data_IF_478666841668
#
_entry.id   IF_478666841668
#
_cell.length_a   1.000
_cell.length_b   1.000
_cell.length_c   1.000
_cell.angle_alpha   90.00
_cell.angle_beta   90.00
_cell.angle_gamma   90.00
#
_symmetry.space_group_name_H-M   'P 1'
#
loop_
_entity.id
_entity.type
_entity.pdbx_description
1 polymer ?
#
# COMPACT_ATOMS: atom_id res chain seq x y z
N UNK A 1 -5.53 3.06 -13.74
CA UNK A 1 -5.67 4.75 -12.90
C UNK A 1 -6.60 4.81 -12.46
N UNK A 2 -8.24 4.81 -13.30
CA UNK A 2 -9.50 5.14 -13.04
C UNK A 2 -10.37 4.04 -12.35
N UNK A 3 -10.87 4.28 -11.33
CA UNK A 3 -11.85 3.50 -10.30
C UNK A 3 -13.27 3.78 -10.67
N UNK A 4 -14.19 2.99 -11.34
CA UNK A 4 -15.12 3.10 -10.74
C UNK A 4 -15.95 3.79 -9.49
N UNK A 5 -16.90 4.39 -9.50
CA UNK A 5 -17.10 4.29 -8.00
C UNK A 5 -18.00 3.29 -7.21
N UNK A 6 -18.54 2.69 -8.43
CA UNK A 6 -19.36 1.32 -7.87
C UNK A 6 -18.32 0.71 -7.10
N UNK A 7 -17.04 0.80 -7.74
CA UNK A 7 -15.99 -0.65 -7.39
C UNK A 7 -15.65 -0.18 -6.41
N UNK A 8 -15.04 1.20 -5.84
CA UNK A 8 -14.25 1.76 -4.92
C UNK A 8 -15.17 1.34 -3.46
N UNK A 9 -16.66 1.72 -3.74
CA UNK A 9 -17.56 1.27 -2.89
C UNK A 9 -18.15 0.02 -2.12
N UNK A 10 -17.38 -0.97 -2.58
CA UNK A 10 -17.71 -2.24 -2.43
C UNK A 10 -16.78 -2.81 -0.94
N UNK A 11 -16.08 -1.80 -0.37
CA UNK A 11 -15.45 -2.51 0.93
C UNK A 11 -15.69 -0.77 1.79
N UNK A 12 -16.35 -1.08 2.51
CA UNK A 12 -17.04 0.17 3.39
C UNK A 12 -16.00 0.67 4.54
N UNK A 13 -15.06 -0.38 4.85
CA UNK A 13 -14.17 0.19 6.04
C UNK A 13 -12.61 0.86 5.10
N UNK A 14 -12.55 0.31 3.87
CA UNK A 14 -11.88 1.57 2.96
C UNK A 14 -12.30 2.17 2.48
N UNK A 15 -13.40 2.31 2.24
CA UNK A 15 -14.24 3.81 1.90
C UNK A 15 -13.93 4.79 2.51
N UNK A 16 -13.84 4.65 4.14
CA UNK A 16 -14.19 4.98 4.97
C UNK A 16 -12.85 6.26 5.23
N UNK A 17 -11.71 5.00 5.58
CA UNK A 17 -10.31 6.09 5.01
C UNK A 17 -10.01 6.77 4.13
N UNK A 18 -10.35 6.52 2.68
CA UNK A 18 -10.14 7.21 1.68
C UNK A 18 -11.00 8.51 1.10
N UNK A 19 -12.52 8.01 1.27
CA UNK A 19 -13.24 9.01 0.89
C UNK A 19 -12.94 10.40 0.93
N UNK A 20 -12.44 10.66 1.68
CA UNK A 20 -11.85 12.25 1.71
C UNK A 20 -10.93 12.79 1.15
N UNK A 21 -9.65 11.92 0.67
CA UNK A 21 -8.68 11.88 -0.24
C UNK A 21 -9.02 11.76 -1.32
N UNK A 22 -10.27 11.55 -1.61
CA UNK A 22 -10.33 10.85 -3.54
C UNK A 22 -10.34 11.94 -4.50
N UNK A 23 -9.75 11.50 -5.75
CA UNK A 23 -9.98 12.73 -6.61
C UNK A 23 -10.89 11.83 -7.61
N UNK A 24 -11.82 13.23 -7.86
CA UNK A 24 -13.12 12.42 -8.58
C UNK A 24 -12.79 13.14 -10.11
N UNK A 25 -13.26 12.31 -11.16
CA UNK A 25 -12.74 12.37 -12.62
C UNK A 25 -14.74 12.33 -13.20
N UNK A 26 -15.27 13.45 -13.15
CA UNK A 26 -17.18 13.30 -13.36
C UNK A 26 -17.24 13.77 -14.94
N UNK A 27 -16.14 14.43 -15.62
CA UNK A 27 -16.23 14.60 -17.39
C UNK A 27 -15.62 13.70 -17.85
N UNK A 28 -15.60 13.24 -19.26
CA UNK A 28 -14.94 12.78 -19.98
C UNK A 28 -15.05 13.89 -21.60
N UNK A 29 -14.18 14.55 -21.60
CA UNK A 29 -13.90 15.74 -22.87
C UNK A 29 -15.40 16.59 -22.51
N UNK A 30 -15.99 16.69 -23.17
CA UNK A 30 -17.52 18.26 -23.02
C UNK A 30 -18.54 17.34 -22.63
N UNK A 31 -18.65 16.04 -21.89
CA UNK A 31 -19.93 15.44 -21.64
C UNK A 31 -19.63 14.88 -20.42
N UNK A 32 -20.67 14.85 -19.07
CA UNK A 32 -20.65 14.24 -18.13
C UNK A 32 -20.11 12.77 -18.28
N UNK A 33 -19.91 11.98 -17.10
CA UNK A 33 -19.83 10.78 -17.84
C UNK A 33 -21.12 10.07 -16.51
N UNK A 34 -21.56 8.92 -16.99
CA UNK A 34 -22.65 8.25 -16.60
C UNK A 34 -22.59 7.77 -15.35
N UNK A 35 -21.45 7.00 -14.84
CA UNK A 35 -20.47 6.64 -13.40
C UNK A 35 -19.56 7.65 -13.59
N UNK A 36 -18.84 8.54 -12.22
CA UNK A 36 -18.20 8.78 -11.19
C UNK A 36 -16.80 7.64 -11.32
N UNK A 37 -16.14 8.84 -12.02
CA UNK A 37 -14.58 7.86 -11.37
C UNK A 37 -13.61 8.28 -10.60
N UNK A 38 -13.16 7.20 -9.98
CA UNK A 38 -11.74 7.87 -8.84
C UNK A 38 -10.33 7.48 -9.24
N UNK A 39 -9.20 8.90 -9.64
CA UNK A 39 -8.10 8.52 -9.46
C UNK A 39 -7.47 7.29 -8.58
N UNK A 40 -7.27 6.33 -8.83
CA UNK A 40 -6.68 5.82 -8.02
C UNK A 40 -6.01 6.12 -6.87
N UNK A 41 -6.43 5.86 -5.28
CA UNK A 41 -5.36 6.31 -4.15
C UNK A 41 -4.73 4.98 -3.79
N UNK A 42 -5.08 3.81 -4.31
CA UNK A 42 -4.33 2.72 -3.93
C UNK A 42 -5.12 1.91 -5.01
N UNK A 43 -4.82 0.37 -5.19
CA UNK A 43 -5.13 -0.52 -5.91
C UNK A 43 -5.94 -1.64 -5.52
N UNK A 44 -5.65 -2.13 -4.03
CA UNK A 44 -6.62 -3.04 -3.71
C UNK A 44 -7.62 -3.62 -4.10
N UNK A 45 -8.48 -2.70 -4.47
CA UNK A 45 -9.90 -2.80 -4.92
C UNK A 45 -10.02 -3.45 -6.70
N UNK A 46 -8.93 -2.69 -7.53
CA UNK A 46 -9.04 -3.34 -8.47
C UNK A 46 -8.27 -4.73 -8.52
N UNK A 47 -7.43 -5.02 -7.86
CA UNK A 47 -6.80 -6.17 -8.13
C UNK A 47 -7.49 -7.30 -7.20
N UNK A 48 -8.19 -6.91 -5.93
CA UNK A 48 -8.92 -7.90 -5.78
C UNK A 48 -9.70 -8.31 -6.69
N UNK A 49 -10.57 -7.28 -7.50
CA UNK A 49 -11.82 -7.65 -8.62
C UNK A 49 -10.83 -8.63 -9.50
N UNK A 50 -9.82 -8.81 -9.78
CA UNK A 50 -8.72 -9.24 -11.05
C UNK A 50 -8.67 -10.91 -10.48
N UNK A 51 -7.95 -10.46 -8.96
CA UNK A 51 -8.03 -11.99 -8.26
C UNK A 51 -9.14 -12.68 -7.91
N UNK A 52 -10.05 -12.18 -7.77
CA UNK A 52 -11.93 -12.71 -8.07
C UNK A 52 -12.28 -13.79 -8.94
N UNK A 53 -11.46 -12.92 -10.18
CA UNK A 53 -11.61 -13.77 -11.72
C UNK A 53 -10.38 -14.94 -11.89
N UNK A 54 -8.93 -14.75 -11.29
CA UNK A 54 -7.97 -15.54 -11.88
C UNK A 54 -7.75 -16.92 -10.81
N UNK A 55 -8.04 -16.03 -9.48
CA UNK A 55 -8.11 -17.55 -8.29
C UNK A 55 -9.04 -18.19 -8.39
N UNK A 56 -8.95 -19.79 -8.38
CA UNK A 56 -10.01 -21.35 -8.82
C UNK A 56 -9.77 -22.01 -7.82
N UNK A 57 -8.70 -21.97 -7.92
CA UNK A 57 -7.94 -23.44 -7.25
C UNK A 57 -6.93 -22.94 -6.09
N UNK A 58 -5.93 -23.68 -4.81
CA UNK A 58 -5.53 -23.47 -4.37
C UNK A 58 -4.23 -23.89 -4.76
N UNK A 59 -3.67 -24.31 -5.99
CA UNK A 59 -3.19 -24.69 -6.85
C UNK A 59 -2.64 -22.96 -7.85
N UNK A 60 -3.30 -22.23 -7.58
CA UNK A 60 -3.23 -20.98 -8.29
C UNK A 60 -2.36 -19.78 -6.81
N UNK A 61 -2.42 -20.27 -5.61
CA UNK A 61 -1.59 -19.84 -4.97
C UNK A 61 -0.25 -20.00 -4.78
N UNK A 62 0.50 -19.00 -4.45
CA UNK A 62 0.16 -17.90 -3.56
C UNK A 62 0.65 -17.18 -4.85
N UNK A 63 -0.55 -15.58 -5.27
CA UNK A 63 -0.30 -14.60 -6.22
C UNK A 63 0.32 -13.76 -5.75
N UNK A 64 1.54 -13.25 -5.92
CA UNK A 64 2.50 -12.40 -5.90
C UNK A 64 2.76 -11.33 -7.01
N UNK A 65 1.94 -9.73 -6.67
CA UNK A 65 1.95 -9.10 -7.50
C UNK A 65 2.65 -7.64 -7.26
N UNK A 66 3.43 -7.41 -8.01
CA UNK A 66 3.89 -5.86 -7.55
C UNK A 66 4.12 -4.74 -9.03
N UNK A 67 3.62 -3.78 -8.46
CA UNK A 67 3.90 -2.78 -9.59
C UNK A 67 4.75 -1.63 -9.65
N UNK A 68 4.90 -1.01 -10.22
CA UNK A 68 5.76 0.56 -10.25
C UNK A 68 4.50 1.42 -10.78
N UNK A 69 4.55 2.23 -9.79
CA UNK A 69 2.82 3.20 -10.26
C UNK A 69 3.12 4.42 -9.71
N UNK A 70 1.71 5.45 -9.85
CA UNK A 70 1.30 6.45 -9.04
C UNK A 70 0.45 6.31 -8.51
N UNK A 71 0.01 6.83 -7.88
CA UNK A 71 -1.57 7.22 -7.10
C UNK A 71 -1.95 8.82 -6.85
N UNK A 72 -2.98 8.72 -6.47
CA UNK A 72 -3.45 10.22 -5.89
C UNK A 72 -4.34 10.11 -4.78
N UNK A 73 -3.66 11.18 -3.93
CA UNK A 73 -4.61 11.47 -2.90
C UNK A 73 -4.88 12.86 -2.44
N UNK A 74 -5.88 13.46 -2.28
CA UNK A 74 -6.00 14.42 -2.68
C UNK A 74 -5.97 15.16 -0.55
N UNK A 75 -4.46 15.98 -0.98
CA UNK A 75 -3.73 16.31 0.08
C UNK A 75 -4.05 17.76 0.76
N UNK A 76 -4.72 18.50 1.39
CA UNK A 76 -4.67 19.72 1.81
C UNK A 76 -3.77 20.62 1.76
N UNK A 77 -2.72 19.71 2.44
CA UNK A 77 -1.54 20.75 3.01
C UNK A 77 -0.15 19.78 2.46
N UNK A 78 0.70 20.31 1.25
CA UNK A 78 1.71 19.53 0.55
C UNK A 78 2.97 19.84 1.29
N UNK A 79 4.04 18.85 0.98
CA UNK A 79 5.25 18.93 1.67
C UNK A 79 6.01 17.95 1.08
N UNK A 80 7.04 18.99 -0.46
CA UNK A 80 7.70 18.18 -1.10
C UNK A 80 8.67 16.70 -0.44
N UNK A 81 8.73 15.98 -1.36
CA UNK A 81 8.57 14.17 -1.24
C UNK A 81 7.98 13.93 -0.05
N UNK A 82 7.89 14.46 1.51
CA UNK A 82 6.98 13.89 2.52
C UNK A 82 5.22 13.71 2.01
N UNK A 83 4.73 14.78 1.62
CA UNK A 83 3.21 14.33 1.30
C UNK A 83 2.56 15.56 0.47
N UNK A 84 3.00 14.70 -0.86
CA UNK A 84 2.26 15.38 -2.12
C UNK A 84 1.03 14.78 -2.39
N UNK A 85 0.05 15.63 -3.25
CA UNK A 85 -1.71 14.80 -3.77
C UNK A 85 -1.13 13.98 -4.85
N UNK A 86 -0.25 13.71 -5.55
CA UNK A 86 0.41 12.90 -6.13
C UNK A 86 1.47 11.94 -6.09
N UNK A 87 2.31 11.01 -5.85
CA UNK A 87 3.22 10.43 -5.44
C UNK A 87 3.56 8.96 -6.52
N UNK A 88 4.68 8.82 -6.57
CA UNK A 88 5.15 7.61 -7.70
C UNK A 88 5.81 6.52 -6.09
N UNK A 89 5.15 5.48 -6.47
CA UNK A 89 5.64 4.28 -5.24
C UNK A 89 5.57 2.49 -5.83
N UNK A 90 6.10 1.91 -4.95
CA UNK A 90 6.14 0.64 -5.38
C UNK A 90 4.72 -0.06 -4.20
N UNK A 91 4.00 -0.38 -5.17
CA UNK A 91 2.45 -1.53 -4.15
C UNK A 91 2.98 -2.68 -4.68
N UNK A 92 2.76 -3.56 -3.75
CA UNK A 92 2.38 -5.24 -3.54
C UNK A 92 1.04 -5.54 -3.09
N UNK A 93 0.75 -6.67 -3.99
CA UNK A 93 -0.75 -7.17 -3.73
C UNK A 93 -0.30 -8.72 -3.75
N UNK A 94 -0.72 -9.46 -2.60
CA UNK A 94 -0.91 -10.96 -2.97
C UNK A 94 -1.63 -11.70 -2.01
N UNK A 95 -2.25 -12.59 -2.40
CA UNK A 95 -2.95 -13.87 -2.10
C UNK A 95 -2.35 -15.04 -1.85
N UNK A 96 -2.92 -15.70 -0.83
CA UNK A 96 -2.64 -16.74 0.61
C UNK A 96 -3.48 -17.58 0.54
N UNK A 97 -3.13 -19.30 0.69
CA UNK A 97 -3.62 -20.34 1.38
C UNK A 97 -3.94 -19.89 2.29
N UNK A 98 -3.02 -19.59 3.23
CA UNK A 98 -3.15 -19.95 4.80
C UNK A 98 -3.10 -18.37 5.69
N UNK A 99 -3.67 -18.07 7.02
CA UNK A 99 -3.16 -16.52 7.56
C UNK A 99 -1.63 -16.65 7.67
N UNK A 100 -0.93 -18.17 7.90
CA UNK A 100 0.60 -18.14 8.58
C UNK A 100 1.32 -17.97 7.23
N UNK A 101 0.49 -17.88 5.74
CA UNK A 101 1.36 -17.81 4.45
C UNK A 101 1.56 -16.07 4.24
N UNK A 102 -0.06 -15.32 4.62
CA UNK A 102 -0.12 -13.62 4.50
C UNK A 102 0.95 -13.39 5.71
N UNK A 103 0.82 -13.83 6.88
CA UNK A 103 1.65 -13.27 7.97
C UNK A 103 3.23 -13.54 7.61
N UNK A 104 3.43 -14.33 7.38
CA UNK A 104 5.05 -14.81 6.71
C UNK A 104 5.33 -13.56 5.94
N UNK A 105 4.48 -13.13 4.61
CA UNK A 105 5.22 -12.42 3.32
C UNK A 105 4.42 -11.22 4.02
N UNK A 106 3.70 -10.84 5.07
CA UNK A 106 3.77 -9.17 5.45
C UNK A 106 4.92 -9.15 6.29
N UNK A 107 5.47 -9.88 7.09
CA UNK A 107 6.62 -9.50 7.75
C UNK A 107 7.97 -9.63 6.98
N UNK A 108 8.15 -10.38 6.10
CA UNK A 108 9.47 -10.61 4.92
C UNK A 108 9.41 -9.55 4.36
N UNK A 109 8.11 -8.74 3.91
CA UNK A 109 8.85 -7.66 2.60
C UNK A 109 8.87 -6.08 3.91
N UNK A 110 8.01 -5.90 5.44
CA UNK A 110 8.57 -5.33 6.13
C UNK A 110 9.92 -5.19 6.55
N UNK A 111 10.86 -6.58 7.04
CA UNK A 111 12.28 -7.02 6.67
C UNK A 111 12.85 -6.58 5.98
N UNK A 112 12.41 -6.61 4.27
CA UNK A 112 12.96 -6.19 3.16
C UNK A 112 13.09 -4.57 3.00
N UNK A 113 12.11 -3.78 3.61
CA UNK A 113 12.27 -2.52 3.51
C UNK A 113 12.83 -1.98 4.32
N UNK A 114 13.12 -2.51 6.04
CA UNK A 114 13.76 -2.31 6.77
C UNK A 114 15.65 -2.18 6.29
N UNK A 115 15.62 -3.22 5.89
CA UNK A 115 17.04 -3.52 5.00
C UNK A 115 17.06 -2.41 4.47
N UNK A 116 16.48 -1.98 3.30
CA UNK A 116 16.57 -1.56 2.49
C UNK A 116 16.82 0.13 2.70
N UNK A 117 16.35 0.51 4.20
CA UNK A 117 16.08 1.61 4.02
C UNK A 117 17.58 1.76 5.34
N UNK A 118 17.73 1.01 5.77
CA UNK A 118 19.53 1.01 6.91
C UNK A 118 20.54 0.62 6.05
N UNK A 119 20.85 0.08 4.94
CA UNK A 119 21.95 -0.52 4.22
C UNK A 119 22.22 0.04 2.95
N UNK A 120 20.97 0.71 2.61
CA UNK A 120 21.09 1.39 0.62
C UNK A 120 21.07 2.64 0.86
N UNK A 121 19.97 3.14 2.18
CA UNK A 121 19.84 4.58 2.41
C UNK A 121 20.70 5.22 3.68
N UNK A 122 21.16 4.02 4.32
CA UNK A 122 21.91 4.78 5.99
C UNK A 122 20.78 5.19 6.64
N UNK A 123 19.70 5.15 6.49
CA UNK A 123 18.38 5.27 7.21
C UNK A 123 18.17 4.33 8.57
N UNK A 124 18.06 4.87 9.88
CA UNK A 124 18.21 3.95 10.75
C UNK A 124 16.28 3.98 10.55
N UNK A 125 15.91 2.91 11.06
CA UNK A 125 14.23 2.66 11.27
C UNK A 125 14.16 2.22 12.91
N UNK A 126 12.97 2.10 13.04
CA UNK A 126 12.05 1.60 13.89
C UNK A 126 11.08 0.39 12.99
N UNK A 127 11.04 -0.54 13.28
CA UNK A 127 10.33 -1.41 12.96
C UNK A 127 9.07 -2.07 13.86
N UNK A 128 7.75 -2.20 13.14
CA UNK A 128 6.43 -2.87 14.29
C UNK A 128 5.51 -2.73 13.82
N UNK A 129 4.20 -3.05 14.64
CA UNK A 129 2.93 -2.81 14.71
C UNK A 129 2.74 -1.56 14.90
N UNK A 130 1.52 -1.00 13.82
CA UNK A 130 0.71 0.08 14.23
C UNK A 130 -0.27 -0.07 15.26
N UNK A 131 -1.04 0.77 15.43
CA UNK A 131 -1.95 0.75 16.69
C UNK A 131 -3.37 0.63 15.68
N UNK A 132 -4.41 0.22 16.99
CA UNK A 132 -5.78 0.26 15.48
C UNK A 132 -6.18 1.67 15.13
N UNK A 133 -5.82 2.15 15.94
CA UNK A 133 -6.48 4.00 15.40
C UNK A 133 -5.49 4.32 14.11
N UNK A 134 -4.18 3.61 13.74
CA UNK A 134 -3.72 4.01 12.51
C UNK A 134 -3.13 3.10 11.79
N UNK A 135 -3.81 2.15 12.14
CA UNK A 135 -3.81 0.64 10.60
C UNK A 135 -4.50 1.25 9.91
N UNK A 136 -4.34 0.14 8.56
CA UNK A 136 -4.47 0.64 7.48
C UNK A 136 -6.06 0.24 7.66
N UNK A 137 -7.22 1.40 6.57
CA UNK A 137 -8.58 0.91 6.59
C UNK A 137 -8.85 -0.47 5.70
N UNK A 138 -9.13 -0.94 6.71
CA UNK A 138 -9.37 -2.92 5.86
C UNK A 138 -8.94 -4.15 6.58
N UNK A 139 -7.40 -3.09 6.92
CA UNK A 139 -6.65 -4.64 7.44
C UNK A 139 -6.85 -4.91 8.66
N UNK A 140 -6.15 -6.07 8.77
CA UNK A 140 -6.40 -6.90 10.41
C UNK A 140 -5.00 -6.35 10.81
N UNK A 141 -4.14 -6.38 10.66
CA UNK A 141 -2.45 -5.96 11.14
C UNK A 141 -2.05 -4.66 10.03
N UNK A 142 -1.31 -3.95 10.57
CA UNK A 142 -0.37 -3.25 9.67
C UNK A 142 0.73 -2.94 10.43
N UNK A 143 1.45 -3.21 9.65
CA UNK A 143 3.47 -2.85 10.41
C UNK A 143 3.60 -1.85 9.63
N UNK A 144 4.67 -0.99 9.54
CA UNK A 144 5.44 -0.31 9.37
C UNK A 144 6.74 0.34 9.98
N UNK A 145 8.09 0.60 8.66
CA UNK A 145 8.94 1.19 9.48
C UNK A 145 9.05 2.64 9.49
N UNK A 146 9.43 3.26 10.74
CA UNK A 146 9.84 5.15 10.85
C UNK A 146 10.92 5.19 11.28
N UNK A 147 11.20 6.09 10.86
CA UNK A 147 12.41 6.76 10.98
C UNK A 147 12.57 7.69 11.65
N UNK A 148 13.20 8.09 12.72
CA UNK A 148 13.68 9.30 13.71
C UNK A 148 14.06 10.67 12.47
N UNK A 149 13.54 11.46 12.61
CA UNK A 149 14.23 12.84 11.78
C UNK A 149 14.89 13.84 12.83
N UNK A 150 15.37 14.26 12.09
CA UNK A 150 16.43 15.86 13.11
C UNK A 150 15.71 16.47 13.86
N UNK A 151 14.55 16.86 13.74
CA UNK A 151 13.66 17.43 14.28
C UNK A 151 12.74 16.94 15.65
N UNK A 152 13.36 15.50 15.79
CA UNK A 152 12.86 14.39 16.87
C UNK A 152 11.15 13.95 16.27
N UNK A 153 10.63 14.08 15.24
CA UNK A 153 9.25 13.11 14.42
C UNK A 153 9.98 12.44 14.26
N UNK A 154 8.93 11.14 14.32
CA UNK A 154 8.90 9.95 13.38
C UNK A 154 8.47 10.65 11.76
N UNK A 155 8.83 9.85 11.04
CA UNK A 155 8.75 9.75 9.56
C UNK A 155 8.27 8.10 9.28
N UNK A 156 7.12 7.64 8.71
CA UNK A 156 6.27 6.82 8.39
C UNK A 156 7.08 6.45 6.61
N UNK A 157 8.06 5.53 6.54
CA UNK A 157 9.07 5.42 5.99
C UNK A 157 8.22 4.15 4.68
N UNK A 158 7.43 3.17 4.95
CA UNK A 158 7.05 2.19 4.21
C UNK A 158 6.27 1.44 5.13
N UNK A 159 5.08 0.60 4.76
CA UNK A 159 3.98 0.12 5.09
C UNK A 159 4.01 -1.65 4.47
N UNK A 160 3.65 -2.01 5.49
CA UNK A 160 2.88 -3.79 5.17
C UNK A 160 1.85 -4.29 5.95
N UNK A 161 1.14 -4.57 5.07
CA UNK A 161 -0.42 -4.87 5.68
C UNK A 161 -0.85 -6.36 5.61
N UNK A 162 -1.04 -7.03 6.69
CA UNK A 162 -1.95 -8.64 6.83
C UNK A 162 -3.62 -7.89 6.48
N UNK A 163 -4.28 -7.94 5.26
CA UNK A 163 -5.40 -7.43 5.08
C UNK A 163 -6.31 -8.54 5.71
N UNK A 164 -5.87 -10.10 6.21
CA UNK A 164 -6.97 -11.06 6.56
C UNK A 164 -7.46 -11.58 5.37
N UNK A 165 -9.10 -11.75 5.93
CA UNK A 165 -10.05 -11.78 4.93
C UNK A 165 -10.83 -11.36 4.35
N UNK A 166 -10.57 -9.63 5.04
CA UNK A 166 -11.90 -8.55 4.94
C UNK A 166 -11.61 -8.57 3.21
N UNK A 167 -10.89 -7.98 2.27
CA UNK A 167 -10.79 -7.83 1.31
C UNK A 167 -11.21 -9.23 0.29
N UNK A 168 -10.52 -9.82 0.63
CA UNK A 168 -10.94 -11.40 0.39
C UNK A 168 -12.61 -11.93 0.43
N UNK A 169 -13.51 -11.21 1.22
CA UNK A 169 -14.86 -11.52 1.54
C UNK A 169 -15.74 -10.12 0.38
N UNK A 170 -15.19 -9.38 1.06
CA UNK A 170 -15.86 -8.08 0.40
C UNK A 170 -15.92 -8.25 -1.68
N UNK A 171 -14.69 -8.57 -1.90
CA UNK A 171 -14.24 -8.50 -3.55
C UNK A 171 -14.96 -10.40 -3.81
N UNK A 172 -15.33 -11.28 -3.29
CA UNK A 172 -15.33 -12.71 -3.90
C UNK A 172 -14.17 -13.44 -4.30
N UNK A 173 -13.02 -13.35 -3.54
CA UNK A 173 -11.92 -13.66 -3.82
C UNK A 173 -11.36 -14.98 -2.70
N UNK A 174 -12.04 -15.83 -3.57
CA UNK A 174 -12.08 -17.52 -3.64
C UNK A 174 -11.80 -18.45 -4.08
N UNK A 175 -11.16 -19.79 -3.49
CA UNK A 175 -10.56 -20.82 -4.40
C UNK A 175 -11.25 -21.94 -4.07
N UNK A 176 -11.03 -22.96 -4.54
CA UNK A 176 -11.33 -24.39 -4.00
C UNK A 176 -9.93 -24.91 -3.38
N UNK A 177 -10.25 -25.18 -2.39
CA UNK A 177 -9.17 -25.67 -1.55
C UNK A 177 -8.82 -27.36 -1.40
N UNK A 178 -7.89 -27.96 -0.79
CA UNK A 178 -7.11 -29.30 -0.97
C UNK A 178 -8.48 -30.79 -0.57
N UNK A 179 -9.47 -29.41 0.32
CA UNK A 179 -10.94 -30.27 1.06
C UNK A 179 -11.64 -30.53 -0.31
N UNK A 180 -11.45 -30.32 -1.41
CA UNK A 180 -12.68 -29.38 -2.55
C UNK A 180 -13.69 -28.34 -1.76
N UNK A 181 -13.76 -27.70 -0.80
CA UNK A 181 -14.51 -26.67 -0.28
C UNK A 181 -14.00 -25.39 -0.91
N UNK A 182 -14.79 -24.67 -1.08
CA UNK A 182 -14.60 -23.56 -1.69
C UNK A 182 -14.33 -22.25 0.11
N UNK A 183 -13.27 -21.65 0.31
CA UNK A 183 -12.63 -20.89 0.54
C UNK A 183 -12.18 -19.81 0.26
N UNK A 184 -12.02 -18.48 0.94
CA UNK A 184 -11.87 -17.21 1.01
C UNK A 184 -9.88 -17.67 1.04
N UNK A 185 -9.58 -16.41 0.10
CA UNK A 185 -8.28 -16.36 0.49
C UNK A 185 -7.40 -15.21 1.16
N UNK A 186 -5.97 -15.15 2.00
CA UNK A 186 -5.79 -14.49 2.65
C UNK A 186 -5.03 -13.72 1.80
N UNK A 187 -5.25 -12.11 2.38
CA UNK A 187 -4.16 -10.91 1.35
C UNK A 187 -3.31 -10.14 1.99
N UNK A 188 -2.49 -9.42 1.58
CA UNK A 188 -1.66 -9.08 1.90
C UNK A 188 -1.40 -7.51 1.16
N UNK A 189 -1.46 -6.11 1.65
CA UNK A 189 -0.14 -4.99 0.51
C UNK A 189 0.13 -4.55 1.19
N UNK A 190 1.31 -3.73 0.48
CA UNK A 190 2.08 -3.23 1.04
C UNK A 190 3.19 -2.14 -0.12
N UNK A 191 3.84 -1.02 0.39
CA UNK A 191 4.66 -0.45 -0.29
C UNK A 191 5.02 0.81 0.39
N UNK A 192 5.95 1.41 -0.60
CA UNK A 192 6.96 2.61 -0.41
C UNK A 192 7.23 3.75 -1.23
N UNK A 193 7.23 4.61 -1.20
CA UNK A 193 7.12 6.17 -2.11
C UNK A 193 8.25 6.73 -2.20
N UNK A 194 8.12 7.93 -3.16
CA UNK A 194 9.59 8.46 -3.14
C UNK A 194 9.29 9.52 -1.62
N UNK A 195 8.67 9.20 -0.36
CA UNK A 195 8.55 9.62 0.44
C UNK A 195 10.17 9.31 1.11
N UNK A 196 10.64 8.33 0.36
CA UNK A 196 12.42 7.97 1.16
C UNK A 196 13.14 8.94 0.62
N UNK A 197 12.81 9.31 -0.74
CA UNK A 197 13.76 10.58 -0.86
C UNK A 197 13.92 11.59 0.03
N UNK A 198 12.52 12.17 0.42
CA UNK A 198 12.51 13.01 2.03
C UNK A 198 12.82 12.56 3.01
N UNK A 199 12.98 11.53 3.61
CA UNK A 199 13.56 10.56 4.80
C UNK A 199 15.05 10.48 4.65
N UNK A 200 16.23 10.05 2.80
CA UNK A 200 16.90 10.56 3.37
C UNK A 200 17.54 12.08 3.35
N UNK A 201 16.36 12.88 2.70
CA UNK A 201 17.17 14.63 2.51
C UNK A 201 17.20 14.93 4.10
N UNK A 202 16.22 14.65 4.78
CA UNK A 202 16.42 15.02 6.73
C UNK A 202 16.96 13.97 7.39
N UNK A 203 17.60 12.86 7.02
CA UNK A 203 18.68 12.08 7.87
C UNK A 203 19.90 12.45 7.57
N UNK A 204 20.42 13.24 6.28
CA UNK A 204 21.14 13.61 6.24
C UNK A 204 21.84 14.68 5.13
N UNK A 205 21.05 15.79 5.26
CA UNK A 205 21.03 16.83 4.73
C UNK A 205 21.29 17.84 5.92
N UNK A 206 22.01 19.07 5.48
CA UNK A 206 21.72 20.09 6.79
C UNK A 206 21.99 21.50 5.98
N UNK A 207 22.16 22.48 6.63
CA UNK A 207 22.14 24.40 6.64
C UNK A 207 23.31 24.19 5.01
N UNK A 208 24.60 23.23 4.78
CA UNK A 208 25.36 23.35 4.11
C UNK A 208 25.01 22.33 2.67
N UNK A 209 24.15 21.92 2.77
CA UNK A 209 23.28 20.62 1.49
C UNK A 209 23.11 19.54 1.81
N UNK A 210 23.05 18.15 0.46
CA UNK A 210 22.71 17.39 1.06
C UNK A 210 24.18 16.26 0.52
N UNK A 211 24.28 15.46 1.87
CA UNK A 211 24.98 14.32 1.96
C UNK A 211 24.61 13.10 1.33
N UNK A 212 24.88 12.45 0.37
CA UNK A 212 24.03 11.43 0.02
C UNK A 212 25.05 9.67 0.72
N UNK A 213 24.27 8.84 0.86
CA UNK A 213 25.45 7.48 1.31
C UNK A 213 25.90 7.31 0.21
N UNK A 214 26.60 6.53 0.03
CA UNK A 214 27.65 5.67 -0.56
C UNK A 214 27.16 5.31 -1.85
N UNK A 215 25.87 4.37 -1.46
CA UNK A 215 25.02 3.09 -2.13
C UNK A 215 24.20 3.96 -3.27
N UNK A 216 23.47 4.97 -3.05
CA UNK A 216 22.67 6.06 -3.77
C UNK A 216 23.37 7.25 -4.25
N UNK A 217 24.96 7.57 -3.87
CA UNK A 217 25.10 8.55 -4.83
C UNK A 217 26.37 7.83 -5.61
N UNK A 218 26.06 8.24 -6.87
CA UNK A 218 26.50 7.73 -8.21
C UNK A 218 28.29 8.18 -8.16
#
# INVERSE_FOLDING_TARGET
>A
LFIPESLLMREADHVEGFAPQVAWVTRGGTEDLEERLVVRPTSETVLGTMYAKWLQSWRDLPILINQWANVVRWEKVTRPFLRTTEFLWQEGHTAHETAEEAEEETLKILALYKEFAETVLAMPVHDGPKSESEKFAGASRTYSIEALMGDGRALQAGTSHNLGQNFAKAFAIQFQGRDKTLQHAWTTSWGVSTRLIGGVIMTHGDDSGLILPPKVAP
#
